data_IF_542783408390
#
_entry.id   IF_542783408390
#
_cell.length_a   1.000
_cell.length_b   1.000
_cell.length_c   1.000
_cell.angle_alpha   90.00
_cell.angle_beta   90.00
_cell.angle_gamma   90.00
#
_symmetry.space_group_name_H-M   'P 1'
#
loop_
_entity.id
_entity.type
_entity.pdbx_description
1 polymer ?
#
# COMPACT_ATOMS: atom_id res chain seq x y z
N UNK A 1 7.72 -33.23 -16.31
CA UNK A 1 8.17 -31.74 -16.05
C UNK A 1 6.82 -30.89 -15.07
N UNK A 2 7.29 -31.11 -13.52
CA UNK A 2 6.04 -30.54 -13.03
C UNK A 2 6.25 -29.07 -13.49
N UNK A 3 4.90 -28.28 -13.39
CA UNK A 3 4.86 -26.85 -14.13
C UNK A 3 5.37 -25.78 -12.56
N UNK A 4 5.93 -24.43 -13.21
CA UNK A 4 6.66 -23.55 -12.53
C UNK A 4 4.99 -22.85 -12.26
N UNK A 5 5.36 -22.73 -10.99
CA UNK A 5 4.10 -22.30 -10.01
C UNK A 5 4.10 -20.42 -10.11
N UNK A 6 4.99 -20.02 -11.23
CA UNK A 6 5.21 -18.65 -11.31
C UNK A 6 4.49 -18.04 -12.20
N UNK A 7 4.07 -19.25 -13.51
CA UNK A 7 3.53 -19.49 -14.57
C UNK A 7 2.57 -18.51 -14.54
N UNK A 8 1.48 -18.23 -14.02
CA UNK A 8 0.41 -17.81 -13.41
C UNK A 8 0.56 -16.51 -13.10
N UNK A 9 1.53 -15.87 -12.46
CA UNK A 9 1.49 -14.44 -12.11
C UNK A 9 1.71 -13.17 -13.07
N UNK A 10 0.98 -12.29 -12.87
CA UNK A 10 0.35 -11.38 -13.35
C UNK A 10 1.58 -9.98 -12.39
N UNK A 11 2.04 -9.10 -13.17
CA UNK A 11 3.32 -7.88 -13.00
C UNK A 11 1.80 -6.78 -12.33
N UNK A 12 1.14 -6.52 -12.52
CA UNK A 12 0.03 -5.81 -12.15
C UNK A 12 -0.91 -5.91 -10.85
N UNK A 13 -0.83 -7.23 -10.49
CA UNK A 13 -1.26 -7.81 -9.54
C UNK A 13 -0.37 -7.72 -8.20
N UNK A 14 -1.10 -6.82 -7.53
CA UNK A 14 -0.58 -6.23 -6.16
C UNK A 14 -0.61 -7.34 -4.81
N UNK A 15 -1.63 -7.85 -5.10
CA UNK A 15 -2.41 -8.80 -3.96
C UNK A 15 -1.67 -10.09 -4.17
N UNK A 16 -0.54 -10.42 -5.19
CA UNK A 16 0.34 -11.52 -5.38
C UNK A 16 1.66 -11.13 -4.16
N UNK A 17 1.66 -9.97 -3.21
CA UNK A 17 1.96 -9.69 -2.26
C UNK A 17 1.80 -10.41 -0.63
N UNK A 18 0.52 -11.19 -0.52
CA UNK A 18 0.10 -11.87 0.37
C UNK A 18 0.44 -12.92 0.52
N UNK A 19 0.87 -13.55 -0.16
CA UNK A 19 0.77 -15.51 -1.01
C UNK A 19 2.15 -15.61 -1.12
N UNK A 20 2.53 -16.24 0.30
CA UNK A 20 3.71 -16.92 0.68
C UNK A 20 4.23 -17.96 -0.25
N UNK A 21 3.50 -18.20 -0.83
CA UNK A 21 3.95 -19.39 -1.73
C UNK A 21 4.81 -18.71 -3.38
N UNK A 22 4.82 -17.77 -3.28
CA UNK A 22 5.62 -17.22 -4.48
C UNK A 22 6.83 -16.25 -3.61
N UNK A 23 7.20 -16.56 -2.46
CA UNK A 23 7.88 -15.37 -1.54
C UNK A 23 8.76 -16.00 -0.18
N UNK A 24 10.15 -15.91 0.14
CA UNK A 24 10.15 -16.21 1.56
C UNK A 24 9.86 -14.92 2.46
N UNK A 25 9.97 -15.78 3.51
CA UNK A 25 9.77 -14.91 4.65
C UNK A 25 10.46 -13.20 4.70
N UNK A 26 11.41 -12.74 3.96
CA UNK A 26 11.61 -11.51 3.97
C UNK A 26 11.65 -11.42 2.36
N UNK A 27 10.54 -11.79 1.95
CA UNK A 27 9.40 -11.40 0.60
C UNK A 27 10.58 -11.82 -0.80
N UNK A 28 11.35 -12.45 -1.08
CA UNK A 28 12.57 -12.98 -1.94
C UNK A 28 11.79 -13.56 -2.96
N UNK A 29 11.95 -13.80 -3.71
CA UNK A 29 11.37 -14.79 -4.75
C UNK A 29 12.04 -16.32 -4.83
N UNK A 30 10.89 -17.01 -4.48
CA UNK A 30 11.45 -18.19 -4.46
C UNK A 30 11.39 -19.18 -5.27
N UNK A 31 12.73 -19.42 -6.02
CA UNK A 31 13.24 -20.30 -7.46
C UNK A 31 13.76 -21.77 -6.59
N UNK A 32 12.62 -22.39 -7.00
CA UNK A 32 13.23 -23.94 -7.01
C UNK A 32 14.04 -24.64 -8.29
N UNK A 33 14.77 -25.21 -8.59
CA UNK A 33 15.67 -25.35 -9.34
C UNK A 33 15.32 -26.82 -10.42
N UNK A 34 14.21 -27.91 -9.40
CA UNK A 34 13.31 -28.36 -9.85
C UNK A 34 12.85 -28.37 -10.68
N UNK A 35 11.94 -26.68 -10.90
CA UNK A 35 10.57 -26.64 -11.38
C UNK A 35 10.82 -25.16 -12.30
N UNK A 36 12.16 -24.46 -11.61
CA UNK A 36 12.12 -22.58 -12.75
C UNK A 36 12.99 -22.89 -13.49
N UNK A 37 13.10 -22.40 -14.59
CA UNK A 37 14.10 -22.09 -15.78
C UNK A 37 14.56 -20.88 -16.05
N UNK A 38 15.72 -20.40 -16.91
CA UNK A 38 16.36 -19.63 -16.88
C UNK A 38 15.33 -18.44 -17.10
N UNK A 39 13.78 -18.31 -18.18
CA UNK A 39 13.17 -17.68 -18.30
C UNK A 39 11.72 -17.29 -17.25
N UNK A 40 11.63 -18.42 -16.47
CA UNK A 40 11.35 -18.02 -15.09
C UNK A 40 12.28 -16.83 -14.20
N UNK A 41 13.36 -17.31 -14.14
CA UNK A 41 14.48 -16.06 -13.42
C UNK A 41 14.24 -14.96 -13.62
N UNK A 42 14.28 -14.66 -15.07
CA UNK A 42 14.30 -13.20 -15.62
C UNK A 42 12.86 -12.78 -15.67
N UNK A 43 11.99 -13.41 -15.45
CA UNK A 43 10.56 -13.15 -15.05
C UNK A 43 10.31 -13.10 -13.67
N UNK A 44 10.59 -13.84 -12.52
CA UNK A 44 11.26 -13.01 -11.21
C UNK A 44 11.47 -12.09 -10.84
N UNK A 45 12.79 -11.88 -11.76
CA UNK A 45 13.92 -10.43 -11.81
C UNK A 45 13.04 -9.36 -11.97
N UNK A 46 12.01 -9.28 -13.02
CA UNK A 46 11.39 -7.95 -13.37
C UNK A 46 10.35 -7.91 -12.31
N UNK A 47 9.48 -9.08 -11.94
CA UNK A 47 8.75 -9.17 -10.67
C UNK A 47 8.71 -8.53 -9.66
N UNK A 48 10.65 -8.87 -8.90
CA UNK A 48 10.89 -8.76 -7.52
C UNK A 48 11.46 -6.86 -7.92
N UNK A 49 12.00 -6.33 -8.96
CA UNK A 49 12.32 -4.95 -8.88
C UNK A 49 10.54 -4.21 -9.29
N UNK A 50 9.56 -4.45 -10.16
CA UNK A 50 8.61 -3.67 -9.78
C UNK A 50 8.23 -3.61 -7.89
N UNK A 51 8.02 -4.94 -7.77
CA UNK A 51 8.00 -5.18 -6.27
C UNK A 51 8.76 -3.96 -4.93
N UNK A 52 10.09 -4.03 -5.10
CA UNK A 52 10.74 -2.90 -5.11
C UNK A 52 10.18 -1.94 -4.83
N UNK A 53 10.10 -0.94 -6.60
CA UNK A 53 9.95 -0.03 -6.75
C UNK A 53 8.44 0.66 -5.99
N UNK A 54 7.52 -0.40 -6.56
CA UNK A 54 5.85 0.00 -5.42
C UNK A 54 6.00 0.41 -4.11
N UNK A 55 7.08 -0.91 -3.21
CA UNK A 55 7.09 -0.62 -1.86
C UNK A 55 7.92 0.45 -1.22
N UNK A 56 8.56 1.09 -2.32
CA UNK A 56 9.42 2.09 -2.04
C UNK A 56 8.23 3.21 -1.88
N UNK A 57 7.64 3.35 -3.27
CA UNK A 57 6.51 4.56 -3.49
C UNK A 57 5.60 4.41 -2.58
N UNK A 58 5.07 3.36 -2.18
CA UNK A 58 4.05 3.86 -1.16
C UNK A 58 4.44 3.40 0.55
N UNK A 59 5.67 3.19 0.42
CA UNK A 59 6.53 3.54 2.02
C UNK A 59 6.73 5.13 2.23
N UNK A 60 7.39 5.81 0.90
CA UNK A 60 7.26 6.46 0.85
C UNK A 60 6.21 8.30 1.29
N UNK A 61 5.36 7.42 0.32
CA UNK A 61 3.79 8.14 0.66
C UNK A 61 3.65 7.88 1.78
N UNK A 62 3.14 6.96 2.17
CA UNK A 62 2.89 6.47 3.78
C UNK A 62 3.84 7.61 5.23
N UNK A 63 4.58 7.84 4.95
CA UNK A 63 5.76 8.42 5.50
C UNK A 63 5.53 10.57 5.53
N UNK A 64 5.51 10.28 4.07
CA UNK A 64 4.91 11.91 3.50
C UNK A 64 3.43 12.29 4.45
N UNK A 65 2.74 11.35 4.33
CA UNK A 65 1.46 11.57 4.19
C UNK A 65 0.95 11.80 5.74
N UNK A 66 1.81 11.08 6.84
CA UNK A 66 1.81 10.50 8.08
C UNK A 66 1.52 11.84 8.93
N UNK A 67 0.66 12.05 9.32
CA UNK A 67 0.30 12.78 10.64
C UNK A 67 0.85 12.62 11.94
N UNK A 68 2.40 13.09 11.71
CA UNK A 68 3.43 12.59 13.28
C UNK A 68 3.01 13.74 14.07
N UNK A 69 2.98 12.99 15.22
CA UNK A 69 3.30 13.87 16.87
C UNK A 69 2.55 15.38 16.85
N UNK A 70 2.79 16.16 16.13
CA UNK A 70 2.78 17.42 16.30
C UNK A 70 1.07 18.13 16.20
N UNK A 71 0.12 17.45 15.34
CA UNK A 71 -0.97 17.58 14.98
C UNK A 71 -1.86 16.76 16.01
N UNK A 72 -1.48 15.69 16.01
CA UNK A 72 -2.37 14.63 16.52
C UNK A 72 -2.24 15.11 18.79
N UNK A 73 -2.31 15.72 19.24
CA UNK A 73 -2.68 16.06 20.75
C UNK A 73 -3.04 14.43 21.05
N UNK A 74 -2.20 13.61 21.39
CA UNK A 74 -2.48 12.16 21.54
C UNK A 74 -2.63 12.63 22.91
N UNK A 75 -3.64 11.63 23.74
CA UNK A 75 -3.26 11.75 25.07
C UNK A 75 -2.55 10.78 25.19
N UNK A 76 -1.55 10.17 25.92
CA UNK A 76 -0.68 9.44 26.10
C UNK A 76 -1.39 7.74 26.44
N UNK A 77 -2.63 7.49 26.72
CA UNK A 77 -3.67 6.83 27.34
C UNK A 77 -4.33 5.68 25.94
N UNK A 78 -4.41 6.32 24.52
CA UNK A 78 -5.05 5.17 23.90
C UNK A 78 -3.54 4.88 23.22
N UNK A 79 -4.00 3.23 22.91
CA UNK A 79 -3.23 2.01 22.62
C UNK A 79 -3.52 2.13 20.95
N UNK A 80 -3.29 3.78 20.28
CA UNK A 80 -3.75 3.49 18.97
C UNK A 80 -3.24 2.90 17.86
N UNK A 81 -3.92 2.11 17.48
CA UNK A 81 -3.45 1.15 16.23
C UNK A 81 -3.39 2.33 15.19
N UNK A 82 -1.99 2.70 15.12
CA UNK A 82 -1.83 3.36 13.74
C UNK A 82 -2.05 2.50 12.46
N UNK A 83 -2.56 3.11 11.16
CA UNK A 83 -2.88 2.16 10.59
C UNK A 83 -1.26 1.71 9.40
N UNK A 84 -1.16 0.44 9.11
CA UNK A 84 -0.69 -0.49 8.66
C UNK A 84 0.33 0.59 7.13
N UNK A 85 1.19 0.12 6.67
CA UNK A 85 1.55 0.29 5.14
C UNK A 85 0.83 -0.39 4.41
N UNK A 86 0.13 -1.61 4.72
CA UNK A 86 -0.76 -2.85 4.05
C UNK A 86 -2.11 -1.88 3.76
N UNK A 87 -2.86 -1.31 4.85
CA UNK A 87 -3.85 -0.62 5.27
C UNK A 87 -4.10 0.57 4.35
N UNK A 88 -2.69 1.34 4.57
CA UNK A 88 -2.70 2.83 3.96
C UNK A 88 -2.59 2.50 2.39
N UNK A 89 -2.19 1.14 1.97
CA UNK A 89 -1.87 0.99 0.63
C UNK A 89 -3.57 0.41 -0.11
N UNK A 90 -4.49 -0.28 0.78
CA UNK A 90 -5.62 -0.83 0.67
C UNK A 90 -6.57 0.45 0.52
N UNK A 91 -6.35 1.62 1.23
CA UNK A 91 -7.40 3.20 1.17
C UNK A 91 -7.26 2.99 -0.44
N UNK A 92 -5.83 2.88 -1.04
CA UNK A 92 -5.90 3.45 -2.69
C UNK A 92 -6.23 2.60 -3.33
N UNK A 93 -5.92 1.54 -3.23
CA UNK A 93 -6.61 0.40 -4.21
C UNK A 93 -8.22 0.30 -4.63
N UNK A 94 -8.55 0.01 -5.48
CA UNK A 94 -9.81 -0.34 -6.17
C UNK A 94 -10.84 -0.76 -4.61
N UNK A 95 -10.63 -0.59 -4.00
CA UNK A 95 -11.67 -1.24 -2.49
C UNK A 95 -12.93 -0.50 -2.87
N UNK A 96 -14.28 -0.92 -2.59
CA UNK A 96 -15.46 0.21 -2.84
C UNK A 96 -15.29 0.52 -1.27
N UNK A 97 -15.34 1.86 -1.23
CA UNK A 97 -15.53 3.08 0.12
C UNK A 97 -16.43 2.34 0.87
N UNK A 98 -16.45 2.22 2.29
CA UNK A 98 -17.10 1.50 2.79
C UNK A 98 -17.04 -0.04 3.03
N UNK A 99 -16.08 -0.56 2.63
CA UNK A 99 -15.86 -2.26 2.64
C UNK A 99 -15.30 -2.39 3.90
N UNK A 100 -14.23 -0.97 4.19
CA UNK A 100 -14.00 -1.24 5.87
C UNK A 100 -13.86 0.19 6.69
N UNK A 101 -14.63 0.74 7.09
CA UNK A 101 -15.31 2.27 7.38
C UNK A 101 -14.43 2.28 8.68
N UNK A 102 -13.95 1.23 9.50
CA UNK A 102 -12.99 1.49 10.83
C UNK A 102 -11.41 1.60 10.10
N UNK A 103 -11.01 0.58 9.33
CA UNK A 103 -9.69 1.44 8.34
C UNK A 103 -9.91 2.37 7.59
N UNK A 104 -10.62 2.48 7.46
CA UNK A 104 -10.96 4.05 6.40
C UNK A 104 -10.38 5.24 7.56
N UNK A 105 -11.82 5.46 8.24
CA UNK A 105 -11.45 6.45 9.63
C UNK A 105 -10.05 6.38 10.05
N UNK A 106 -9.67 5.28 10.03
CA UNK A 106 -7.99 5.22 10.93
C UNK A 106 -7.12 5.95 9.64
N UNK A 107 -7.49 5.43 8.40
CA UNK A 107 -6.27 6.47 7.97
C UNK A 107 -6.76 7.63 7.61
N UNK A 108 -8.08 8.38 6.89
CA UNK A 108 -8.18 9.45 7.16
C UNK A 108 -7.59 10.22 8.86
N UNK A 109 -7.90 9.99 9.87
CA UNK A 109 -7.41 10.66 10.94
C UNK A 109 -5.60 10.92 10.95
N UNK A 110 -4.52 9.52 10.77
CA UNK A 110 -4.24 9.37 10.81
C UNK A 110 -2.55 10.16 9.30
N UNK A 111 -3.25 9.77 8.27
CA UNK A 111 -2.63 10.28 7.19
C UNK A 111 -3.59 11.57 6.55
N UNK A 112 -2.94 12.40 5.89
CA UNK A 112 -3.21 13.96 4.98
C UNK A 112 -3.68 13.06 3.59
N UNK A 113 -4.74 12.49 3.83
CA UNK A 113 -5.27 11.88 2.31
C UNK A 113 -6.99 12.16 2.76
N UNK A 114 -7.83 11.97 2.12
CA UNK A 114 -9.13 12.35 1.92
C UNK A 114 -9.97 11.49 0.43
N UNK A 115 -11.02 11.86 0.91
CA UNK A 115 -12.26 11.18 -0.88
C UNK A 115 -12.48 12.14 -1.86
N UNK A 116 -12.31 12.31 -2.46
CA UNK A 116 -12.80 13.14 -3.93
C UNK A 116 -13.75 12.55 -4.81
N UNK A 117 -14.74 12.99 -5.19
CA UNK A 117 -15.70 11.90 -6.07
C UNK A 117 -15.57 10.62 -5.91
N UNK A 118 -16.08 10.46 -4.55
CA UNK A 118 -16.22 8.33 -4.16
C UNK A 118 -14.71 8.18 -4.15
N UNK A 119 -13.54 8.78 -4.61
CA UNK A 119 -11.98 8.11 -4.68
C UNK A 119 -10.99 8.66 -3.30
N UNK A 120 -10.37 7.41 -3.63
CA UNK A 120 -9.45 7.64 -2.03
C UNK A 120 -8.48 8.99 -3.15
N UNK A 121 -7.79 9.75 -2.21
CA UNK A 121 -6.55 11.19 -2.84
C UNK A 121 -5.85 11.45 -1.62
N UNK A 122 -4.22 11.71 -1.92
CA UNK A 122 -3.47 12.06 -1.24
C UNK A 122 -3.33 13.65 -1.59
N UNK A 123 -3.43 14.22 -0.33
CA UNK A 123 -3.76 15.57 -0.14
C UNK A 123 -2.68 16.56 -0.44
N UNK A 124 -1.22 15.88 -0.62
CA UNK A 124 0.07 16.45 -1.29
C UNK A 124 0.14 16.07 -2.61
N UNK A 125 -1.04 15.49 -3.30
CA UNK A 125 -0.66 15.33 -4.93
C UNK A 125 -1.65 17.00 -5.76
N UNK A 126 -2.91 17.27 -4.79
CA UNK A 126 -3.64 18.17 -5.28
C UNK A 126 -2.71 19.61 -5.59
N UNK A 127 -3.40 20.66 -6.66
CA UNK A 127 -2.62 21.90 -7.46
C UNK A 127 -2.84 22.28 -6.05
N UNK A 128 -1.66 23.56 -6.11
CA UNK A 128 -1.59 24.81 -5.17
C UNK A 128 -2.81 25.85 -4.97
N UNK A 129 -2.73 25.59 -3.37
CA UNK A 129 -3.45 26.52 -2.40
C UNK A 129 -4.25 25.07 -1.35
N UNK A 130 -4.04 23.90 -1.52
CA UNK A 130 -4.42 22.75 -0.61
C UNK A 130 -3.42 22.52 0.40
N UNK A 131 -2.31 22.88 1.00
CA UNK A 131 -1.20 22.72 1.35
C UNK A 131 -1.61 21.30 2.24
N UNK A 132 -0.22 20.49 2.14
CA UNK A 132 -0.38 19.39 2.68
C UNK A 132 -0.91 19.09 4.79
N UNK A 133 -1.51 20.02 5.11
CA UNK A 133 -2.17 20.63 6.37
C UNK A 133 -3.65 20.44 6.52
N UNK A 134 -4.35 19.87 5.35
CA UNK A 134 -5.68 20.07 5.27
C UNK A 134 -6.01 19.28 6.13
N UNK A 135 -7.07 19.14 7.04
CA UNK A 135 -7.99 18.25 8.03
C UNK A 135 -8.96 17.79 6.75
N UNK A 136 -8.86 16.43 7.20
CA UNK A 136 -10.17 15.71 6.04
C UNK A 136 -11.23 15.90 6.59
N UNK A 137 -11.49 16.86 7.40
CA UNK A 137 -12.95 16.82 7.84
C UNK A 137 -13.63 17.89 6.85
N UNK A 138 -13.04 18.56 5.73
CA UNK A 138 -13.81 19.91 5.17
C UNK A 138 -13.48 19.31 3.75
N UNK A 139 -13.12 18.03 3.31
CA UNK A 139 -13.42 17.78 1.75
C UNK A 139 -15.50 18.17 1.74
N UNK A 140 -15.43 18.63 1.38
CA UNK A 140 -17.15 19.03 1.10
C UNK A 140 -17.41 18.72 -0.41
N UNK A 141 -18.95 17.50 -0.43
CA UNK A 141 -19.19 16.88 -1.35
C UNK A 141 -19.23 17.65 -2.73
#
# INVERSE_FOLDING_TARGET
KMNCPHKKMDVTDISLYSYPEFFDDERFPLLAGSHCNATCKEKMMVYFKVYLELRYKWTMHYIEDARVVEDLKVKEVDEFHYPSLEDYYGFFENRSMGEDPDSEATILKYSKVGILDGKPVRLCDLPGGTKCDFDATNLEE
#
